data_IF_162711724094
#
_entry.id   IF_162711724094
#
_cell.length_a   1.000
_cell.length_b   1.000
_cell.length_c   1.000
_cell.angle_alpha   90.00
_cell.angle_beta   90.00
_cell.angle_gamma   90.00
#
_symmetry.space_group_name_H-M   'P 1'
#
loop_
_entity.id
_entity.type
_entity.pdbx_description
1 polymer ?
#
# COMPACT_ATOMS: atom_id res chain seq x y z
N UNK A 1 15.32 4.91 -6.14
CA UNK A 1 15.44 3.56 -4.91
C UNK A 1 16.50 2.82 -5.36
N UNK A 2 17.08 2.62 -4.22
CA UNK A 2 18.51 2.01 -4.91
C UNK A 2 18.74 0.16 -5.38
N UNK A 3 17.56 0.09 -4.78
CA UNK A 3 17.76 -1.44 -5.11
C UNK A 3 17.06 -1.92 -6.99
N UNK A 4 16.36 -0.97 -7.40
CA UNK A 4 16.01 -1.45 -8.93
C UNK A 4 17.24 -0.88 -9.80
N UNK A 5 18.54 -0.21 -9.09
CA UNK A 5 19.78 -0.22 -9.72
C UNK A 5 20.69 -1.44 -9.29
N UNK A 6 20.72 -1.55 -8.23
CA UNK A 6 21.57 -3.27 -7.74
C UNK A 6 20.77 -4.52 -7.85
N UNK A 7 18.99 -4.70 -8.60
CA UNK A 7 18.86 -5.73 -8.78
C UNK A 7 19.06 -6.59 -9.69
N UNK A 8 20.02 -5.93 -10.28
CA UNK A 8 20.68 -7.11 -11.86
C UNK A 8 21.57 -8.12 -11.75
N UNK A 9 22.40 -7.30 -10.12
CA UNK A 9 23.39 -7.81 -9.79
C UNK A 9 23.28 -8.80 -8.42
N UNK A 10 22.73 -7.92 -7.70
CA UNK A 10 21.96 -8.56 -6.42
C UNK A 10 20.75 -9.66 -6.48
N UNK A 11 21.53 -10.85 -6.97
CA UNK A 11 19.92 -11.25 -7.05
C UNK A 11 19.30 -12.77 -6.17
N UNK A 12 20.46 -12.97 -5.12
CA UNK A 12 20.93 -14.19 -4.00
C UNK A 12 20.54 -13.27 -3.24
N UNK A 13 19.95 -14.58 -2.19
CA UNK A 13 19.54 -13.96 -0.70
C UNK A 13 21.26 -13.43 0.50
N UNK A 14 22.19 -13.73 0.03
CA UNK A 14 23.05 -14.23 0.88
C UNK A 14 24.08 -12.87 0.62
N UNK A 15 23.72 -12.05 -0.94
CA UNK A 15 24.45 -10.92 -1.13
C UNK A 15 24.10 -9.61 -0.39
N UNK A 16 22.45 -9.27 0.05
CA UNK A 16 22.15 -8.36 0.71
C UNK A 16 21.56 -8.61 2.41
N UNK A 17 22.16 -7.93 2.99
CA UNK A 17 22.13 -7.67 4.58
C UNK A 17 20.95 -7.27 5.00
N UNK A 18 19.90 -7.58 5.96
CA UNK A 18 19.21 -7.29 6.80
C UNK A 18 19.35 -5.31 6.79
N UNK A 19 18.11 -4.70 5.87
CA UNK A 19 18.08 -3.43 7.00
C UNK A 19 18.42 -3.95 8.47
N UNK A 20 19.13 -2.71 8.86
CA UNK A 20 19.34 -2.42 10.13
C UNK A 20 18.28 -1.78 11.21
N UNK A 21 18.21 -1.80 12.39
CA UNK A 21 16.53 -1.08 13.10
C UNK A 21 17.12 -0.10 13.28
N UNK A 22 17.68 0.92 12.72
CA UNK A 22 18.04 2.30 12.67
C UNK A 22 17.08 3.29 11.42
N UNK A 23 17.25 4.49 11.69
CA UNK A 23 16.59 5.59 11.00
C UNK A 23 17.40 5.53 9.19
N UNK A 24 18.75 5.84 9.43
CA UNK A 24 19.64 5.71 8.90
C UNK A 24 19.48 4.23 7.58
N UNK A 25 19.11 3.62 7.59
CA UNK A 25 18.94 2.63 7.08
C UNK A 25 17.38 2.67 6.07
N UNK A 26 17.05 3.67 6.53
CA UNK A 26 15.25 3.95 5.71
C UNK A 26 16.00 3.82 3.80
N UNK A 27 16.88 4.72 3.77
CA UNK A 27 17.42 4.51 2.00
C UNK A 27 17.74 2.69 1.87
N UNK A 28 17.90 2.13 2.65
CA UNK A 28 18.05 0.36 2.31
C UNK A 28 17.16 0.12 2.09
N UNK A 29 15.67 -0.15 2.32
CA UNK A 29 14.39 -0.40 2.13
C UNK A 29 13.88 -0.50 1.23
N UNK A 30 13.90 -2.63 0.80
CA UNK A 30 13.66 -3.30 -0.33
C UNK A 30 11.87 -3.53 -0.13
N UNK A 31 11.67 -3.36 -1.52
CA UNK A 31 9.91 -3.68 -1.93
C UNK A 31 9.78 -4.96 -1.08
N UNK A 32 8.75 -5.69 -0.24
CA UNK A 32 8.68 -6.83 -0.16
C UNK A 32 8.48 -7.94 -1.21
N UNK A 33 8.41 -7.53 -2.39
CA UNK A 33 9.03 -8.86 -3.70
C UNK A 33 10.66 -9.05 -3.79
N UNK A 34 11.30 -8.32 -3.27
CA UNK A 34 13.12 -8.08 -3.03
C UNK A 34 13.50 -10.03 -2.13
N UNK A 35 13.93 -10.48 -2.70
CA UNK A 35 14.41 -11.66 -2.42
C UNK A 35 14.56 -12.05 -0.80
N UNK A 36 15.48 -10.88 -0.72
CA UNK A 36 15.93 -11.12 1.04
C UNK A 36 14.69 -10.76 1.97
N UNK A 37 13.69 -9.88 1.66
CA UNK A 37 12.36 -9.55 2.51
C UNK A 37 11.51 -10.90 2.19
N UNK A 38 11.48 -11.36 1.00
CA UNK A 38 10.62 -12.63 0.55
C UNK A 38 11.17 -13.97 1.43
N UNK A 39 12.20 -14.13 1.77
CA UNK A 39 12.45 -15.07 2.64
C UNK A 39 12.32 -14.46 4.19
N UNK A 40 12.17 -13.41 4.82
CA UNK A 40 11.53 -13.27 5.75
C UNK A 40 10.24 -12.26 5.85
N UNK A 41 8.92 -12.83 6.13
CA UNK A 41 7.56 -12.19 5.57
C UNK A 41 7.35 -11.43 6.85
N UNK A 42 7.91 -11.35 7.70
CA UNK A 42 7.93 -10.35 9.06
C UNK A 42 7.90 -9.09 9.23
N UNK A 43 8.60 -9.35 8.11
CA UNK A 43 9.04 -8.02 7.32
C UNK A 43 8.29 -6.87 6.89
N UNK A 44 7.08 -7.76 6.19
CA UNK A 44 5.77 -6.92 5.59
C UNK A 44 4.68 -6.81 6.52
N UNK A 45 5.07 -7.02 7.53
CA UNK A 45 3.71 -6.80 8.82
C UNK A 45 3.65 -5.21 9.07
N UNK A 46 2.64 -4.57 8.56
CA UNK A 46 1.91 -3.29 8.56
C UNK A 46 1.21 -2.85 9.42
N UNK A 47 2.20 -2.63 10.83
CA UNK A 47 1.50 -2.27 12.07
C UNK A 47 1.92 -0.44 12.29
N UNK A 48 2.76 0.05 11.45
CA UNK A 48 3.16 1.73 11.33
C UNK A 48 1.23 2.26 10.54
N UNK A 49 1.36 2.84 11.86
CA UNK A 49 -0.04 3.78 11.16
C UNK A 49 0.21 4.74 10.36
N UNK A 50 0.06 4.98 9.18
CA UNK A 50 0.23 6.16 8.26
C UNK A 50 -1.12 7.14 7.90
N UNK A 51 -1.98 7.10 7.53
CA UNK A 51 -3.54 8.19 7.71
C UNK A 51 -4.55 7.59 7.79
N UNK A 52 -5.64 8.43 8.26
CA UNK A 52 -6.81 8.42 8.36
C UNK A 52 -7.65 8.53 7.43
N UNK A 53 -8.36 8.00 6.22
CA UNK A 53 -8.97 9.01 5.12
C UNK A 53 -10.72 8.90 5.45
N UNK A 54 -11.59 10.18 5.60
CA UNK A 54 -12.79 9.85 5.71
C UNK A 54 -13.79 10.45 4.92
N UNK A 55 -14.71 9.90 4.35
CA UNK A 55 -15.55 11.15 3.85
C UNK A 55 -16.63 12.18 4.60
N UNK A 56 -17.16 13.29 3.95
CA UNK A 56 -17.78 14.09 4.74
C UNK A 56 -19.08 13.35 5.20
N UNK A 57 -19.92 12.39 4.50
CA UNK A 57 -20.74 11.99 4.78
C UNK A 57 -20.26 10.75 5.67
N UNK A 58 -20.70 10.55 6.92
CA UNK A 58 -19.99 9.33 7.33
C UNK A 58 -20.96 7.99 7.08
N UNK A 59 -20.96 6.91 6.45
CA UNK A 59 -21.24 5.81 6.03
C UNK A 59 -20.06 4.61 6.05
N UNK A 60 -20.78 3.05 6.97
CA UNK A 60 -19.75 1.90 6.79
C UNK A 60 -19.21 1.57 5.24
N UNK A 61 -17.89 1.62 5.22
CA UNK A 61 -16.94 1.17 4.42
C UNK A 61 -17.16 -0.44 4.46
N UNK A 62 -17.35 -0.92 3.74
CA UNK A 62 -17.96 -2.24 3.50
C UNK A 62 -16.95 -3.40 2.78
N UNK A 63 -15.85 -2.50 1.81
CA UNK A 63 -15.17 -2.94 0.47
C UNK A 63 -14.25 -2.09 0.62
N UNK A 64 -12.65 -2.53 0.30
CA UNK A 64 -11.46 -1.83 -0.24
C UNK A 64 -10.77 -2.28 -0.96
N UNK A 65 -10.10 -1.47 -1.82
CA UNK A 65 -9.53 -2.48 -3.32
C UNK A 65 -8.41 -1.65 -3.81
N UNK A 66 -7.27 -1.93 -3.90
CA UNK A 66 -6.21 -1.21 -4.65
C UNK A 66 -6.73 -1.85 -5.71
N UNK A 67 -6.15 -0.66 -7.69
CA UNK A 67 -6.02 -0.50 -8.41
C UNK A 67 -5.01 -1.38 -8.66
N UNK A 68 -4.88 -2.73 -9.80
CA UNK A 68 -3.65 -3.15 -10.30
C UNK A 68 -2.25 -2.53 -10.13
N UNK A 69 -2.25 -1.48 -10.68
CA UNK A 69 -0.71 -0.58 -10.40
C UNK A 69 -0.54 0.06 -9.23
N UNK A 70 -1.67 0.05 -8.49
CA UNK A 70 -1.17 0.67 -6.82
C UNK A 70 -1.21 2.28 -6.94
N UNK A 71 -1.59 2.66 -8.39
CA UNK A 71 -1.80 4.28 -8.36
C UNK A 71 -3.31 4.86 -7.34
N UNK A 72 -4.36 3.50 -6.94
CA UNK A 72 -5.68 4.70 -6.44
C UNK A 72 -6.01 2.96 -5.51
N UNK A 73 -6.52 3.48 -4.27
CA UNK A 73 -7.64 2.76 -3.75
C UNK A 73 -8.78 3.02 -3.39
N UNK A 74 -9.33 1.46 -4.15
CA UNK A 74 -10.55 2.44 -3.88
C UNK A 74 -11.88 1.47 -2.70
N UNK A 75 -12.56 2.76 -2.68
CA UNK A 75 -13.79 2.12 -1.06
C UNK A 75 -14.98 1.53 -1.77
N UNK A 76 -15.65 0.94 -1.35
CA UNK A 76 -16.99 0.54 -1.68
C UNK A 76 -18.12 0.89 -0.28
N UNK A 77 -19.01 1.85 -0.71
CA UNK A 77 -19.68 2.72 1.06
C UNK A 77 -21.34 1.73 1.17
N UNK A 78 -21.82 1.42 1.91
CA UNK A 78 -23.22 1.03 2.07
C UNK A 78 -24.04 2.00 1.67
N UNK A 79 -24.04 3.00 0.79
CA UNK A 79 -24.78 4.06 -0.08
C UNK A 79 -24.26 4.01 -1.41
N UNK A 80 -23.55 2.92 -1.85
CA UNK A 80 -23.94 2.42 -3.04
C UNK A 80 -22.30 3.28 -4.48
N UNK A 81 -21.80 4.09 -3.04
CA UNK A 81 -20.35 5.09 -3.93
C UNK A 81 -19.28 4.69 -3.66
N UNK A 82 -18.60 4.60 -4.49
CA UNK A 82 -17.19 4.51 -4.31
C UNK A 82 -16.61 5.51 -4.48
N UNK A 83 -15.69 5.46 -3.72
CA UNK A 83 -14.60 6.53 -3.27
C UNK A 83 -12.94 6.45 -3.74
N UNK A 84 -12.78 7.27 -4.17
CA UNK A 84 -11.29 6.71 -4.91
C UNK A 84 -10.32 8.13 -4.15
N UNK A 85 -8.87 7.26 -3.41
CA UNK A 85 -7.94 7.71 -2.98
C UNK A 85 -6.69 7.36 -3.70
N UNK A 86 -6.13 8.78 -3.66
CA UNK A 86 -4.98 8.57 -4.22
C UNK A 86 -3.69 7.58 -3.13
N UNK A 87 -3.02 6.34 -4.06
CA UNK A 87 -2.62 5.35 -3.78
C UNK A 87 -1.32 5.98 -2.96
N UNK A 88 -0.42 6.90 -3.22
CA UNK A 88 0.75 7.11 -2.25
C UNK A 88 0.43 8.21 -0.98
N UNK A 89 -0.52 8.93 -1.30
CA UNK A 89 -0.66 10.12 -0.28
C UNK A 89 -2.30 10.28 0.14
N UNK A 90 -2.82 9.14 -0.15
CA UNK A 90 -4.50 8.93 0.60
C UNK A 90 -4.99 10.33 0.92
N UNK A 91 -4.94 11.38 -0.12
CA UNK A 91 -5.50 12.19 -0.74
C UNK A 91 -6.84 11.93 -1.41
N UNK A 92 -8.09 12.31 -1.37
CA UNK A 92 -9.21 12.82 -2.00
C UNK A 92 -9.28 12.76 -3.32
N UNK A 93 -9.61 11.97 -4.10
CA UNK A 93 -9.53 12.07 -5.79
C UNK A 93 -10.88 12.49 -6.05
N UNK A 94 -11.79 11.80 -6.08
CA UNK A 94 -13.63 11.67 -6.06
C UNK A 94 -14.37 10.47 -6.01
N UNK A 95 -14.87 11.16 -6.00
CA UNK A 95 -16.38 10.09 -5.13
C UNK A 95 -17.47 10.02 -6.47
N UNK A 96 -18.20 8.45 -6.66
CA UNK A 96 -18.95 8.15 -7.52
C UNK A 96 -19.84 7.52 -7.58
N UNK A 97 -21.49 7.17 -7.78
CA UNK A 97 -22.23 6.69 -7.26
C UNK A 97 -22.57 5.34 -8.40
N UNK A 98 -21.73 4.13 -7.45
CA UNK A 98 -21.75 3.00 -8.85
C UNK A 98 -22.90 1.85 -8.62
N UNK A 99 -23.47 2.26 -7.72
CA UNK A 99 -24.85 0.96 -7.40
C UNK A 99 -25.71 1.78 -6.51
N UNK A 100 -27.37 1.47 -6.74
CA UNK A 100 -28.02 1.84 -5.80
C UNK A 100 -28.42 1.37 -4.60
N UNK A 101 -27.51 0.66 -4.14
CA UNK A 101 -27.52 -0.09 -2.74
C UNK A 101 -25.99 -0.43 -2.41
N UNK A 102 -25.95 -0.90 -1.40
CA UNK A 102 -24.68 -1.40 -0.47
C UNK A 102 -24.00 -2.14 -1.45
N UNK A 103 -22.86 -1.58 -1.25
CA UNK A 103 -21.73 -2.69 -1.83
C UNK A 103 -21.24 -3.36 -0.79
N UNK A 104 -20.74 -4.38 -1.06
CA UNK A 104 -20.80 -5.90 -0.27
C UNK A 104 -19.89 -6.28 -1.09
#
# INVERSE_FOLDING_TARGET
>A
MRWFLDRTWKNEVGEASMPQPVYEASLDLVPPAAPIMKANPVTSVCTKFVHSSVNKPRCPINACRWTPEGKRLITGASTGEFTLWNGLTFNFETILQAHDSAVS
#
